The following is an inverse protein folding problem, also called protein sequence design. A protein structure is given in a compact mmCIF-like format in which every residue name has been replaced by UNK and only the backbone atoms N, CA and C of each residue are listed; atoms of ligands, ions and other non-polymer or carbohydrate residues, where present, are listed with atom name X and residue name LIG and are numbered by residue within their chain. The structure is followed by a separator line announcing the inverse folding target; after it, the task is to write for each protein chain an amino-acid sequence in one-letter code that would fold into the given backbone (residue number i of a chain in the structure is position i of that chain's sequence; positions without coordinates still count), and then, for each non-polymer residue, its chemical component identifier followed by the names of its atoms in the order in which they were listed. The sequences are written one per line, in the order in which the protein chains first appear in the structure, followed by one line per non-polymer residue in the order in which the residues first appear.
data_IF_197819811469
#
_entry.id   IF_197819811469
#
_cell.length_a   1.000
_cell.length_b   1.000
_cell.length_c   1.000
_cell.angle_alpha   90.00
_cell.angle_beta   90.00
_cell.angle_gamma   90.00
#
_symmetry.space_group_name_H-M   'P 1'
#
loop_
_entity.id
_entity.type
_entity.pdbx_description
1 polymer ?
#
# COMPACT_ATOMS: atom_id res chain seq x y z
N UNK A 1 15.53 85.07 -8.18
CA UNK A 1 16.82 83.93 -8.76
C UNK A 1 16.98 83.57 -10.11
N UNK A 2 17.72 84.20 -10.70
CA UNK A 2 18.23 83.12 -12.18
C UNK A 2 19.00 82.06 -11.87
N UNK A 3 19.27 80.89 -12.20
CA UNK A 3 20.17 80.76 -14.26
C UNK A 3 19.51 79.12 -14.39
N UNK A 4 19.40 78.88 -15.43
CA UNK A 4 20.24 79.04 -16.72
C UNK A 4 19.38 78.04 -17.31
N UNK A 5 18.89 78.23 -18.77
CA UNK A 5 19.95 78.51 -19.72
C UNK A 5 19.97 77.47 -21.30
N UNK A 6 18.88 77.37 -21.84
CA UNK A 6 18.95 76.42 -23.11
C UNK A 6 18.54 77.49 -24.21
N UNK A 7 18.80 77.32 -25.24
CA UNK A 7 19.07 78.29 -26.69
C UNK A 7 17.22 77.20 -27.46
N UNK A 8 16.59 77.98 -27.46
CA UNK A 8 15.37 77.34 -28.35
C UNK A 8 16.37 77.22 -30.11
N UNK A 9 16.01 76.21 -30.30
CA UNK A 9 16.64 76.03 -31.71
C UNK A 9 16.04 76.51 -32.75
N UNK A 10 16.52 77.64 -33.67
CA UNK A 10 15.67 78.72 -34.83
C UNK A 10 16.47 77.30 -36.10
N UNK A 11 14.82 76.21 -36.28
CA UNK A 11 15.30 75.47 -37.08
C UNK A 11 14.42 74.38 -37.21
N UNK A 12 13.41 74.37 -37.95
CA UNK A 12 12.18 73.98 -38.03
C UNK A 12 13.19 72.18 -38.98
N UNK A 13 13.48 71.13 -38.21
CA UNK A 13 13.25 70.33 -38.43
C UNK A 13 12.48 68.98 -39.13
N UNK A 14 12.48 69.28 -40.35
CA UNK A 14 11.35 68.22 -40.96
C UNK A 14 11.88 66.80 -40.74
N UNK A 15 10.96 66.08 -39.82
CA UNK A 15 11.38 64.94 -39.49
C UNK A 15 10.86 64.27 -40.43
N UNK A 16 11.94 63.10 -41.02
CA UNK A 16 10.97 62.35 -42.03
C UNK A 16 10.20 61.46 -41.60
N UNK A 17 9.33 61.60 -42.41
CA UNK A 17 7.13 60.93 -42.12
C UNK A 17 7.59 59.42 -41.54
N UNK A 18 8.47 59.07 -42.10
CA UNK A 18 8.66 57.50 -41.78
C UNK A 18 9.15 56.97 -40.17
N UNK A 19 9.78 57.75 -39.49
CA UNK A 19 10.37 57.81 -37.92
C UNK A 19 8.90 58.18 -37.15
N UNK A 20 8.55 59.05 -37.32
CA UNK A 20 7.10 59.16 -36.55
C UNK A 20 5.95 58.46 -37.05
N UNK A 21 5.86 57.79 -37.97
CA UNK A 21 4.81 57.37 -38.45
C UNK A 21 5.20 55.62 -37.44
N UNK A 22 6.23 55.57 -37.14
CA UNK A 22 7.03 54.49 -36.47
C UNK A 22 6.62 54.40 -34.96
N UNK A 23 7.18 55.74 -34.69
CA UNK A 23 6.23 56.01 -33.29
C UNK A 23 5.09 56.09 -32.73
N UNK A 24 4.09 56.82 -33.80
CA UNK A 24 2.84 57.15 -33.30
C UNK A 24 2.25 55.39 -33.79
N UNK A 25 2.87 54.84 -34.53
CA UNK A 25 2.05 53.00 -34.75
C UNK A 25 3.00 52.06 -33.19
N UNK A 26 3.88 52.78 -32.56
CA UNK A 26 4.63 51.61 -31.73
C UNK A 26 3.44 52.30 -30.62
N UNK A 27 3.15 53.95 -30.55
CA UNK A 27 2.38 54.44 -29.11
C UNK A 27 0.66 53.83 -29.38
N UNK A 28 0.35 53.71 -30.54
CA UNK A 28 -1.06 53.46 -31.20
C UNK A 28 -1.11 51.33 -30.60
N UNK A 29 0.11 51.00 -30.92
CA UNK A 29 0.15 49.67 -30.19
C UNK A 29 0.61 49.76 -28.51
N UNK A 30 0.83 50.40 -28.17
CA UNK A 30 0.80 50.46 -26.42
C UNK A 30 -0.42 50.95 -25.91
N UNK A 31 -1.21 51.89 -26.89
CA UNK A 31 -2.75 52.46 -26.75
C UNK A 31 -3.71 51.08 -26.79
N UNK A 32 -3.75 50.31 -27.76
CA UNK A 32 -4.24 48.97 -28.08
C UNK A 32 -4.02 47.93 -27.53
N UNK A 33 -2.86 47.43 -27.10
CA UNK A 33 -2.34 46.38 -26.69
C UNK A 33 -1.51 45.94 -25.63
N UNK A 34 -1.31 46.83 -24.89
CA UNK A 34 -0.14 47.51 -23.72
C UNK A 34 1.14 46.81 -24.42
N UNK A 35 1.73 47.23 -22.63
CA UNK A 35 3.29 46.76 -22.55
C UNK A 35 3.71 45.80 -22.38
N UNK A 36 4.51 45.12 -23.61
CA UNK A 36 5.05 43.71 -23.57
C UNK A 36 5.13 43.44 -21.60
N UNK A 37 4.87 42.93 -21.29
CA UNK A 37 5.05 42.75 -19.27
C UNK A 37 6.33 41.35 -19.73
N UNK A 38 7.34 41.92 -19.80
CA UNK A 38 8.49 40.83 -19.21
C UNK A 38 8.78 40.98 -17.92
N UNK A 39 9.02 40.00 -16.56
CA UNK A 39 9.52 40.52 -15.89
C UNK A 39 9.22 41.09 -14.38
N UNK A 40 7.95 41.33 -13.90
CA UNK A 40 7.09 42.11 -12.84
C UNK A 40 5.68 40.90 -12.04
N UNK A 41 6.03 40.90 -11.10
CA UNK A 41 4.94 40.32 -10.39
C UNK A 41 3.61 41.49 -11.13
N UNK A 42 2.72 40.49 -11.69
CA UNK A 42 0.76 40.88 -11.92
C UNK A 42 0.13 41.39 -10.68
N UNK A 43 -0.03 42.49 -10.20
CA UNK A 43 -1.27 42.67 -9.15
C UNK A 43 -2.28 43.06 -10.56
N UNK A 44 -3.53 41.95 -10.46
CA UNK A 44 -4.62 42.32 -11.01
C UNK A 44 -5.38 43.27 -10.52
N UNK A 45 -5.15 44.52 -11.14
CA UNK A 45 -5.74 46.18 -10.80
C UNK A 45 -6.83 46.00 -12.01
N UNK A 46 -7.17 44.99 -13.27
CA UNK A 46 -8.11 45.08 -13.98
C UNK A 46 -8.72 43.57 -14.18
N UNK A 47 -10.09 43.24 -13.55
CA UNK A 47 -10.12 42.11 -14.06
C UNK A 47 -10.75 41.73 -15.09
N UNK A 48 -10.08 40.76 -15.43
CA UNK A 48 -10.94 40.23 -17.18
C UNK A 48 -9.82 40.71 -18.49
N UNK A 49 -9.26 41.85 -18.40
CA UNK A 49 -8.46 41.91 -19.32
C UNK A 49 -7.33 41.01 -19.68
N UNK A 50 -7.26 40.00 -18.83
CA UNK A 50 -5.88 38.90 -19.33
C UNK A 50 -6.52 37.45 -19.82
N UNK A 51 -6.88 37.25 -20.33
CA UNK A 51 -7.06 35.51 -21.15
C UNK A 51 -6.00 34.59 -20.21
N UNK A 52 -6.20 34.36 -19.21
CA UNK A 52 -5.39 33.35 -18.48
C UNK A 52 -5.70 31.97 -18.07
N UNK A 53 -6.79 31.97 -18.92
CA UNK A 53 -8.10 30.78 -19.15
C UNK A 53 -7.63 29.58 -20.40
N UNK A 54 -6.68 30.69 -21.47
CA UNK A 54 -6.48 29.24 -22.55
C UNK A 54 -6.06 28.37 -22.11
N UNK A 55 -6.45 27.08 -22.78
CA UNK A 55 -6.04 25.88 -22.73
C UNK A 55 -4.43 25.64 -22.90
N UNK A 56 -4.02 26.40 -23.38
CA UNK A 56 -2.38 26.14 -23.43
C UNK A 56 -1.87 27.14 -22.27
N UNK A 57 -2.10 27.59 -21.51
CA UNK A 57 -1.92 28.46 -20.12
C UNK A 57 -2.03 28.00 -19.16
N UNK A 58 -1.61 27.67 -18.04
CA UNK A 58 -2.15 26.76 -16.85
C UNK A 58 -1.00 28.26 -15.44
N UNK A 59 -2.23 28.35 -14.73
CA UNK A 59 -0.80 28.49 -13.08
C UNK A 59 -0.69 27.68 -12.51
N UNK A 60 1.07 27.83 -12.60
CA UNK A 60 1.84 27.09 -11.88
C UNK A 60 1.50 26.98 -10.06
N UNK A 61 0.98 28.23 -9.69
CA UNK A 61 0.70 28.42 -8.28
C UNK A 61 -0.28 29.58 -7.71
N UNK A 62 -1.70 29.50 -7.42
CA UNK A 62 -2.53 30.46 -6.88
C UNK A 62 -2.24 30.76 -5.78
N UNK A 63 -1.97 31.99 -4.84
CA UNK A 63 -1.88 32.05 -3.23
C UNK A 63 -3.02 33.57 -3.34
N UNK A 64 -4.30 32.68 -2.65
CA UNK A 64 -5.28 33.81 -2.26
C UNK A 64 -5.62 34.24 -0.97
N UNK A 65 -5.76 35.68 -0.59
CA UNK A 65 -5.86 35.65 0.95
C UNK A 65 -7.98 35.63 0.31
N UNK A 66 -8.67 36.03 -0.30
CA UNK A 66 -9.85 35.99 -0.89
C UNK A 66 -9.73 35.76 -2.10
N UNK A 67 -10.79 34.77 -2.63
CA UNK A 67 -10.78 34.95 -4.32
C UNK A 67 -12.02 34.21 -4.58
N UNK A 68 -13.22 34.84 -5.43
CA UNK A 68 -14.08 33.74 -6.36
C UNK A 68 -13.63 34.01 -7.55
N UNK A 69 -13.64 31.59 -8.01
CA UNK A 69 -12.91 31.70 -8.96
C UNK A 69 -14.83 30.86 -9.78
N UNK A 70 -15.34 31.75 -10.65
CA UNK A 70 -16.65 31.72 -11.53
C UNK A 70 -16.46 30.30 -12.12
N UNK A 71 -15.01 30.06 -12.93
CA UNK A 71 -14.45 29.28 -14.03
C UNK A 71 -13.91 27.88 -13.69
N UNK A 72 -13.06 27.32 -14.82
CA UNK A 72 -12.25 26.24 -14.19
C UNK A 72 -10.84 26.52 -13.70
N UNK A 73 -10.42 26.29 -12.42
CA UNK A 73 -9.42 26.33 -12.23
C UNK A 73 -8.51 25.15 -12.40
N UNK A 74 -7.29 25.44 -12.92
CA UNK A 74 -6.16 24.60 -12.75
C UNK A 74 -4.63 24.43 -12.67
N UNK A 75 -3.74 24.32 -11.41
CA UNK A 75 -3.01 24.58 -11.36
C UNK A 75 -2.14 24.09 -10.48
N UNK A 76 -0.98 23.99 -10.47
CA UNK A 76 -0.06 22.90 -9.54
C UNK A 76 -0.26 22.86 -7.85
N UNK A 77 -0.91 24.26 -7.48
CA UNK A 77 -0.92 24.41 -5.57
C UNK A 77 -1.75 25.47 -5.80
N UNK A 78 -2.97 25.66 -4.97
CA UNK A 78 -4.09 26.41 -4.58
C UNK A 78 -3.82 26.29 -3.26
N UNK A 79 -3.53 27.81 -3.06
CA UNK A 79 -3.36 28.19 -1.10
C UNK A 79 -4.31 29.12 -0.91
N UNK A 80 -5.22 29.06 -0.42
CA UNK A 80 -6.31 30.33 -0.55
C UNK A 80 -6.81 30.35 1.34
N UNK A 81 -6.85 31.43 2.02
CA UNK A 81 -7.20 31.55 3.36
C UNK A 81 -8.95 31.45 3.18
N UNK A 82 -9.79 32.35 2.33
CA UNK A 82 -11.18 31.94 2.05
C UNK A 82 -11.12 31.63 0.26
N UNK A 83 -11.96 31.02 0.25
CA UNK A 83 -11.92 30.81 -1.16
C UNK A 83 -13.41 30.26 -1.64
N UNK A 84 -14.02 30.80 -2.76
CA UNK A 84 -15.31 30.28 -3.11
C UNK A 84 -15.05 29.74 -4.95
N UNK A 85 -15.23 28.67 -5.12
CA UNK A 85 -14.79 27.89 -6.31
C UNK A 85 -16.29 27.29 -6.40
N UNK A 86 -16.63 27.86 -7.71
CA UNK A 86 -18.46 27.62 -8.06
C UNK A 86 -18.11 26.19 -9.15
N UNK A 87 -16.84 26.18 -10.00
CA UNK A 87 -16.85 24.84 -10.82
C UNK A 87 -15.87 23.88 -10.51
N UNK A 88 -15.01 23.56 -11.39
CA UNK A 88 -13.63 22.61 -11.28
C UNK A 88 -12.65 23.15 -10.56
N UNK A 89 -12.03 21.99 -9.98
CA UNK A 89 -10.45 22.34 -8.74
C UNK A 89 -10.10 21.12 -9.53
N UNK A 90 -8.73 21.08 -10.39
CA UNK A 90 -7.79 20.21 -10.85
C UNK A 90 -6.38 21.06 -10.07
N UNK A 91 -5.97 20.16 -9.40
CA UNK A 91 -4.67 20.61 -8.77
C UNK A 91 -3.62 19.69 -8.61
N UNK A 92 -2.22 19.97 -8.18
CA UNK A 92 -2.13 18.50 -7.28
C UNK A 92 -1.75 18.89 -6.06
N UNK A 93 -2.24 20.05 -5.45
CA UNK A 93 -2.56 20.39 -3.75
C UNK A 93 -3.54 21.51 -3.62
N UNK A 94 -4.37 21.08 -2.93
CA UNK A 94 -5.23 22.60 -2.14
C UNK A 94 -4.99 22.46 -0.67
N UNK A 95 -5.13 23.90 -0.58
CA UNK A 95 -4.75 24.61 0.70
C UNK A 95 -5.29 25.38 1.14
N UNK A 96 -6.70 25.56 2.14
CA UNK A 96 -7.68 26.05 2.30
C UNK A 96 -7.79 26.21 3.84
N UNK A 97 -7.87 27.50 4.51
CA UNK A 97 -8.96 27.60 5.47
C UNK A 97 -10.15 27.58 6.20
N UNK A 98 -11.25 28.54 4.85
CA UNK A 98 -12.45 28.22 4.50
C UNK A 98 -12.10 28.01 2.77
N UNK A 99 -13.40 27.13 2.20
CA UNK A 99 -13.73 26.60 1.09
C UNK A 99 -15.06 26.70 1.09
N UNK A 100 -15.53 26.82 -0.25
CA UNK A 100 -16.74 26.24 -0.54
C UNK A 100 -16.15 25.56 -2.44
N UNK A 101 -16.76 24.54 -2.36
CA UNK A 101 -16.03 24.01 -3.78
C UNK A 101 -17.56 23.21 -4.19
N UNK A 102 -18.35 24.02 -5.44
CA UNK A 102 -19.26 23.58 -5.63
C UNK A 102 -19.66 22.30 -6.70
N UNK A 103 -18.37 21.80 -7.16
CA UNK A 103 -18.24 20.87 -8.14
C UNK A 103 -17.53 20.20 -7.74
N UNK A 104 -16.29 19.96 -8.91
CA UNK A 104 -15.71 18.73 -8.21
C UNK A 104 -13.88 19.12 -8.42
N UNK A 105 -13.33 18.54 -6.98
CA UNK A 105 -12.29 18.70 -6.85
C UNK A 105 -11.20 17.68 -6.78
N UNK A 106 -10.25 17.97 -7.59
CA UNK A 106 -9.26 16.30 -8.28
C UNK A 106 -7.63 16.80 -7.45
N UNK A 107 -7.27 16.37 -7.14
CA UNK A 107 -6.19 16.73 -6.22
C UNK A 107 -5.18 15.29 -5.97
N UNK A 108 -4.21 15.88 -5.23
CA UNK A 108 -2.97 14.17 -4.65
C UNK A 108 -3.38 14.98 -3.12
N UNK A 109 -2.96 15.87 -2.84
CA UNK A 109 -4.05 16.42 -1.20
C UNK A 109 -4.72 17.46 -1.24
N UNK A 110 -5.93 17.35 -0.78
CA UNK A 110 -6.62 18.38 -0.29
C UNK A 110 -6.28 18.79 1.37
N UNK A 111 -6.26 19.65 1.75
CA UNK A 111 -5.91 20.18 3.27
C UNK A 111 -6.78 21.40 3.31
N UNK A 112 -7.67 21.12 4.30
CA UNK A 112 -8.80 22.37 4.70
C UNK A 112 -9.39 22.49 6.52
N UNK A 113 -9.37 23.76 6.70
CA UNK A 113 -9.60 23.43 8.34
C UNK A 113 -11.32 23.61 7.96
N UNK A 114 -12.10 24.48 7.31
CA UNK A 114 -13.06 24.03 6.71
C UNK A 114 -13.78 24.34 5.84
N UNK A 115 -14.57 23.42 4.86
CA UNK A 115 -14.61 23.24 3.32
C UNK A 115 -16.37 22.36 3.53
N UNK A 116 -16.55 23.29 2.24
CA UNK A 116 -17.86 22.43 1.72
C UNK A 116 -17.92 22.39 0.62
N UNK A 117 -18.09 20.96 0.37
CA UNK A 117 -17.69 20.32 -0.77
C UNK A 117 -19.02 19.78 -1.56
N UNK A 118 -19.71 20.61 -2.48
CA UNK A 118 -21.25 19.99 -2.89
C UNK A 118 -21.39 19.21 -3.60
N UNK A 119 -20.01 19.00 -4.58
CA UNK A 119 -19.58 17.28 -5.45
C UNK A 119 -18.68 16.92 -5.23
N UNK A 120 -17.86 16.17 -5.92
CA UNK A 120 -17.30 14.94 -5.82
C UNK A 120 -16.26 15.01 -5.70
N UNK A 121 -15.30 14.69 -4.52
CA UNK A 121 -13.80 15.23 -3.85
C UNK A 121 -12.95 13.39 -4.19
N UNK A 122 -11.91 13.67 -5.47
CA UNK A 122 -10.73 12.73 -5.50
C UNK A 122 -9.69 13.25 -5.12
N UNK A 123 -9.28 12.69 -3.86
CA UNK A 123 -8.11 13.53 -3.86
C UNK A 123 -7.17 11.76 -3.12
N UNK A 124 -6.07 11.85 -3.39
CA UNK A 124 -4.69 10.92 -2.36
C UNK A 124 -5.13 11.15 -1.24
N UNK A 125 -5.05 12.07 -0.59
CA UNK A 125 -5.56 12.05 0.80
C UNK A 125 -5.96 13.57 1.45
N UNK A 126 -7.43 13.09 2.10
CA UNK A 126 -7.70 14.71 2.48
C UNK A 126 -7.52 14.86 4.01
N UNK A 127 -7.65 16.08 4.42
CA UNK A 127 -6.89 16.36 5.60
C UNK A 127 -7.96 17.41 6.03
N UNK A 128 -8.65 17.95 7.21
CA UNK A 128 -9.44 18.66 7.34
C UNK A 128 -9.73 18.81 8.84
N UNK A 129 -10.07 19.64 9.54
CA UNK A 129 -10.65 20.07 10.80
C UNK A 129 -12.17 19.41 10.76
N UNK A 130 -12.88 20.19 9.94
CA UNK A 130 -14.38 19.85 9.60
C UNK A 130 -14.68 19.79 7.74
N UNK A 131 -15.62 19.29 8.05
CA UNK A 131 -16.17 19.63 6.14
C UNK A 131 -17.23 19.00 6.37
N UNK A 132 -18.21 19.24 5.17
CA UNK A 132 -19.77 19.21 4.72
C UNK A 132 -19.05 18.06 3.05
N UNK A 133 -19.68 16.96 2.97
CA UNK A 133 -19.74 16.36 1.59
C UNK A 133 -20.84 16.03 0.75
N UNK A 134 -21.55 16.58 0.12
CA UNK A 134 -22.22 16.38 -0.01
C UNK A 134 -22.79 15.35 -1.13
N UNK A 135 -21.60 14.95 -1.63
CA UNK A 135 -21.04 13.98 -2.70
C UNK A 135 -20.07 12.29 -2.30
N UNK A 136 -19.94 11.58 -3.08
CA UNK A 136 -18.98 10.91 -2.88
C UNK A 136 -17.38 11.18 -3.07
N UNK A 137 -16.90 11.00 -1.84
CA UNK A 137 -15.46 10.98 -1.65
C UNK A 137 -14.37 10.09 -1.88
N UNK A 138 -13.42 10.15 -2.71
CA UNK A 138 -12.84 8.80 -3.08
C UNK A 138 -11.01 9.15 -2.29
N UNK A 139 -10.61 8.59 -1.44
CA UNK A 139 -9.09 8.83 -0.89
C UNK A 139 -8.69 7.78 -0.49
N UNK A 140 -7.13 7.66 -0.58
CA UNK A 140 -6.12 6.80 0.37
C UNK A 140 -6.01 7.21 1.65
N UNK A 141 -6.55 8.44 1.99
CA UNK A 141 -6.15 8.01 3.54
C UNK A 141 -7.45 9.72 3.69
N UNK A 142 -8.29 9.55 4.94
CA UNK A 142 -8.99 10.96 5.87
C UNK A 142 -7.98 10.97 7.04
N UNK A 143 -7.65 12.12 7.59
CA UNK A 143 -7.45 13.12 8.79
C UNK A 143 -8.27 13.81 9.01
N UNK A 144 -9.61 13.22 9.67
CA UNK A 144 -10.47 14.37 9.86
C UNK A 144 -10.95 14.33 11.67
N UNK A 145 -11.29 15.44 12.21
CA UNK A 145 -12.05 15.24 13.43
C UNK A 145 -13.45 14.96 13.82
N UNK A 146 -14.10 15.86 12.53
CA UNK A 146 -15.54 15.88 12.04
C UNK A 146 -15.74 16.13 10.56
N UNK A 147 -16.78 14.87 10.41
CA UNK A 147 -16.88 15.13 8.97
C UNK A 147 -18.68 14.72 8.74
N UNK A 148 -18.98 15.50 7.86
CA UNK A 148 -20.29 15.14 7.72
C UNK A 148 -20.26 14.86 6.04
N UNK A 149 -21.03 13.59 6.31
CA UNK A 149 -21.23 12.79 4.90
C UNK A 149 -22.48 12.07 4.56
N UNK A 150 -22.99 12.42 3.33
CA UNK A 150 -24.54 12.17 2.69
C UNK A 150 -24.28 10.81 2.40
N UNK A 151 -23.03 11.13 1.20
CA UNK A 151 -22.93 9.47 0.19
C UNK A 151 -22.05 8.83 0.88
N UNK A 152 -21.70 7.76 0.08
CA UNK A 152 -20.77 6.85 0.57
C UNK A 152 -19.45 7.27 -0.31
N UNK A 153 -18.01 6.86 1.61
CA UNK A 153 -17.33 7.76 1.58
C UNK A 153 -16.11 5.44 0.88
N UNK A 154 -15.35 6.24 0.15
CA UNK A 154 -13.68 5.54 0.22
C UNK A 154 -12.81 5.68 0.21
N UNK A 155 -12.31 4.49 1.00
CA UNK A 155 -10.86 4.74 1.23
C UNK A 155 -9.98 3.31 1.04
N UNK A 156 -9.01 3.17 0.08
CA UNK A 156 -8.46 2.44 -0.91
C UNK A 156 -9.28 1.47 -1.31
N UNK A 157 -10.48 2.15 -1.89
CA UNK A 157 -11.54 1.52 -2.60
C UNK A 157 -12.27 0.73 -2.05
N UNK A 158 -12.47 0.99 -0.73
CA UNK A 158 -13.53 0.19 -0.06
C UNK A 158 -14.19 1.37 0.61
N UNK A 159 -15.32 0.98 0.77
CA UNK A 159 -16.42 1.62 1.42
C UNK A 159 -16.46 1.89 3.24
N UNK A 160 -16.30 2.91 3.50
CA UNK A 160 -15.80 3.63 4.96
C UNK A 160 -17.25 3.06 5.39
N UNK A 161 -17.62 2.86 6.91
CA UNK A 161 -19.07 2.78 7.17
C UNK A 161 -18.97 4.18 8.29
N UNK A 162 -20.21 4.59 7.98
CA UNK A 162 -20.23 6.16 8.68
C UNK A 162 -21.42 6.17 9.64
N UNK A 163 -21.84 6.84 10.48
CA UNK A 163 -22.55 6.87 12.01
C UNK A 163 -24.00 6.43 10.95
N UNK A 164 -25.11 5.72 11.43
CA UNK A 164 -25.57 4.77 11.05
C UNK A 164 -26.69 3.82 10.08
N UNK A 165 -25.19 3.49 9.50
CA UNK A 165 -24.61 3.00 8.31
C UNK A 165 -25.28 1.20 9.24
N UNK A 166 -25.51 0.03 8.46
CA UNK A 166 -26.15 -0.71 9.24
C UNK A 166 -24.78 -1.76 9.25
N UNK A 167 -24.28 -2.10 10.58
CA UNK A 167 -22.88 -3.11 10.35
C UNK A 167 -23.60 -4.40 9.91
N UNK A 168 -23.65 -5.06 8.90
CA UNK A 168 -24.11 -6.45 8.78
C UNK A 168 -22.97 -7.78 8.79
N UNK A 169 -23.35 -7.63 10.26
CA UNK A 169 -22.20 -8.39 11.00
C UNK A 169 -22.05 -9.80 10.26
N UNK A 170 -23.28 -10.34 9.69
CA UNK A 170 -23.84 -11.52 9.22
C UNK A 170 -22.27 -11.98 7.64
N UNK A 171 -22.19 -10.93 7.27
CA UNK A 171 -21.46 -10.82 6.18
C UNK A 171 -19.77 -11.31 6.57
N UNK A 172 -19.60 -11.19 7.58
CA UNK A 172 -18.11 -11.69 8.06
C UNK A 172 -18.39 -12.73 8.69
N UNK A 173 -19.30 -13.77 8.88
CA UNK A 173 -19.61 -14.95 9.85
C UNK A 173 -18.51 -16.13 8.98
N UNK A 174 -19.09 -16.19 7.83
CA UNK A 174 -18.57 -17.27 6.62
C UNK A 174 -17.02 -17.29 6.70
N UNK A 175 -16.59 -15.67 6.64
CA UNK A 175 -15.42 -15.94 6.30
C UNK A 175 -14.18 -16.49 7.78
N UNK A 176 -15.06 -16.22 8.83
CA UNK A 176 -14.58 -16.08 9.99
C UNK A 176 -14.57 -17.80 10.53
N UNK A 177 -15.73 -18.38 9.86
CA UNK A 177 -15.84 -19.91 9.68
C UNK A 177 -14.81 -20.60 9.15
N UNK A 178 -14.61 -19.96 7.70
CA UNK A 178 -13.15 -20.26 7.23
C UNK A 178 -11.91 -21.00 7.63
N UNK A 179 -11.53 -19.29 7.87
CA UNK A 179 -10.44 -19.17 8.96
C UNK A 179 -10.16 -19.98 10.41
N UNK A 180 -11.36 -20.40 10.82
CA UNK A 180 -11.57 -20.88 12.64
C UNK A 180 -11.10 -22.38 11.85
N UNK A 181 -11.79 -23.36 10.80
CA UNK A 181 -11.72 -24.38 10.00
C UNK A 181 -10.08 -24.67 9.57
N UNK A 182 -9.53 -23.49 8.84
CA UNK A 182 -7.89 -23.47 8.64
C UNK A 182 -7.35 -23.86 9.79
N UNK A 183 -7.56 -23.18 11.17
CA UNK A 183 -6.63 -22.94 12.24
C UNK A 183 -6.78 -24.23 12.87
N UNK A 184 -8.30 -25.02 13.28
CA UNK A 184 -8.05 -26.17 13.67
C UNK A 184 -7.27 -27.23 12.33
N UNK A 185 -7.28 -27.24 11.63
CA UNK A 185 -6.40 -28.16 10.38
C UNK A 185 -5.07 -28.41 10.93
N UNK A 186 -4.25 -26.83 10.82
CA UNK A 186 -2.88 -26.80 11.54
C UNK A 186 -2.79 -27.34 12.66
N UNK A 187 -3.66 -26.91 13.87
CA UNK A 187 -3.40 -27.72 15.08
C UNK A 187 -3.50 -29.54 14.97
N UNK A 188 -4.28 -29.73 14.29
CA UNK A 188 -4.31 -31.18 14.22
C UNK A 188 -2.85 -31.88 13.69
N UNK A 189 -2.19 -30.68 12.49
CA UNK A 189 -0.89 -31.38 12.31
C UNK A 189 0.13 -31.64 13.07
N UNK A 190 0.20 -29.90 13.96
CA UNK A 190 1.12 -29.74 15.05
C UNK A 190 0.91 -30.65 16.14
N UNK A 191 -0.15 -30.69 16.40
CA UNK A 191 -0.58 -31.95 17.76
C UNK A 191 0.57 -32.97 17.06
N UNK A 192 0.58 -33.97 16.03
CA UNK A 192 1.06 -35.09 15.74
C UNK A 192 2.49 -35.09 15.79
N UNK A 193 3.48 -33.93 16.10
CA UNK A 193 4.40 -33.99 15.91
C UNK A 193 4.77 -33.28 17.75
N UNK A 194 3.64 -33.14 18.33
CA UNK A 194 4.01 -32.42 19.78
C UNK A 194 3.30 -33.40 20.66
N UNK A 195 2.53 -34.39 20.21
CA UNK A 195 2.16 -35.53 21.44
C UNK A 195 3.26 -36.17 21.77
N UNK A 196 3.12 -35.96 23.56
CA UNK A 196 4.09 -36.55 24.52
C UNK A 196 4.00 -38.10 24.35
N UNK A 197 5.59 -38.51 24.68
CA UNK A 197 5.15 -40.15 24.84
C UNK A 197 4.74 -40.48 26.03
N UNK A 198 4.06 -41.63 25.92
CA UNK A 198 3.42 -42.03 26.84
C UNK A 198 4.16 -43.40 27.77
N UNK A 199 5.53 -43.46 27.33
CA UNK A 199 6.06 -44.48 27.38
C UNK A 199 7.26 -44.95 26.54
N UNK A 200 8.50 -45.33 26.80
CA UNK A 200 9.04 -46.78 26.10
C UNK A 200 9.39 -48.07 26.15
N UNK A 201 9.00 -48.35 24.94
CA UNK A 201 9.03 -50.00 24.61
C UNK A 201 10.42 -50.54 24.40
N UNK A 202 11.31 -51.31 25.09
CA UNK A 202 12.32 -51.88 24.38
C UNK A 202 12.18 -53.26 24.25
N UNK A 203 12.81 -53.53 23.51
CA UNK A 203 12.96 -54.73 22.34
C UNK A 203 14.45 -55.09 22.26
N UNK A 204 14.70 -56.51 22.15
CA UNK A 204 16.03 -57.42 21.82
C UNK A 204 15.61 -58.21 20.70
N UNK A 205 15.89 -57.75 19.36
CA UNK A 205 15.30 -58.38 18.65
C UNK A 205 16.55 -59.24 17.66
N UNK A 206 16.29 -60.47 17.52
CA UNK A 206 17.08 -61.44 16.52
C UNK A 206 17.34 -61.35 15.02
N UNK A 207 17.72 -60.69 14.35
CA UNK A 207 17.59 -60.23 12.75
C UNK A 207 18.96 -61.29 12.31
N UNK A 208 18.53 -61.70 11.28
CA UNK A 208 18.98 -63.14 10.19
C UNK A 208 19.24 -62.10 9.02
N UNK A 209 19.89 -63.28 7.87
CA UNK A 209 19.99 -62.78 6.57
C UNK A 209 19.07 -62.51 5.46
N UNK A 210 17.87 -62.95 6.59
CA UNK A 210 16.01 -62.56 5.56
C UNK A 210 15.89 -61.40 6.03
N UNK A 211 15.67 -60.46 5.11
CA UNK A 211 14.74 -58.94 6.12
C UNK A 211 13.06 -59.37 6.68
N UNK A 212 13.74 -59.09 7.19
CA UNK A 212 11.97 -59.14 8.49
C UNK A 212 11.28 -57.86 8.80
N UNK A 213 10.34 -57.43 9.00
CA UNK A 213 10.09 -56.20 9.74
C UNK A 213 10.11 -55.96 10.93
N UNK A 214 10.62 -54.78 11.53
CA UNK A 214 11.11 -54.71 12.70
C UNK A 214 10.48 -54.70 14.02
N UNK A 215 8.73 -54.70 13.73
CA UNK A 215 7.63 -55.00 14.23
C UNK A 215 6.76 -55.47 13.82
N UNK A 216 5.97 -56.55 14.41
CA UNK A 216 5.19 -57.25 13.66
C UNK A 216 3.79 -56.79 14.13
N UNK A 217 3.63 -56.69 15.63
CA UNK A 217 2.05 -56.23 15.58
C UNK A 217 1.90 -54.38 15.59
N UNK A 218 0.44 -54.15 16.12
CA UNK A 218 0.49 -52.72 15.84
C UNK A 218 0.65 -51.91 16.84
N UNK A 219 1.84 -51.15 16.64
CA UNK A 219 2.48 -50.35 18.00
C UNK A 219 2.68 -48.40 17.18
N UNK A 220 2.13 -47.40 17.68
CA UNK A 220 2.34 -45.92 17.39
C UNK A 220 3.34 -46.22 18.22
N UNK A 221 4.07 -44.91 17.42
CA UNK A 221 5.26 -44.64 17.77
C UNK A 221 5.56 -43.43 17.36
N UNK A 222 6.15 -42.43 18.28
CA UNK A 222 6.29 -40.93 17.62
C UNK A 222 8.26 -41.34 17.38
N UNK A 223 8.95 -42.30 17.50
CA UNK A 223 10.39 -43.03 17.27
C UNK A 223 11.09 -43.93 17.50
N UNK A 224 12.27 -44.36 16.59
CA UNK A 224 12.50 -45.89 17.09
C UNK A 224 14.03 -45.50 17.27
N UNK A 225 14.68 -45.75 17.77
CA UNK A 225 16.13 -45.74 18.69
C UNK A 225 16.55 -47.59 18.33
N UNK A 226 17.27 -47.36 17.31
CA UNK A 226 18.02 -48.40 16.71
C UNK A 226 19.54 -48.70 17.20
N UNK A 227 20.02 -49.65 17.70
CA UNK A 227 21.34 -49.25 18.24
C UNK A 227 22.43 -50.87 18.20
N UNK A 228 23.46 -51.10 17.46
CA UNK A 228 24.29 -51.49 17.12
C UNK A 228 24.71 -52.30 18.32
N UNK A 229 24.96 -53.88 18.29
CA UNK A 229 26.24 -54.16 20.08
C UNK A 229 27.47 -53.79 19.22
N UNK A 230 28.30 -53.41 20.16
CA UNK A 230 29.70 -53.20 20.24
C UNK A 230 30.69 -54.34 19.87
N UNK A 231 29.93 -55.41 19.56
CA UNK A 231 31.13 -56.39 19.59
C UNK A 231 30.54 -57.12 18.58
N UNK A 232 30.19 -57.35 17.59
CA UNK A 232 29.55 -57.49 16.12
C UNK A 232 30.58 -57.25 14.69
N UNK A 233 30.69 -58.11 13.90
CA UNK A 233 31.15 -58.36 12.70
C UNK A 233 30.31 -57.86 11.54
N UNK A 234 29.18 -58.26 12.12
CA UNK A 234 27.87 -58.08 11.52
C UNK A 234 26.97 -56.58 11.11
N UNK A 235 27.03 -56.22 10.11
CA UNK A 235 26.39 -55.30 9.31
C UNK A 235 24.68 -55.59 9.29
N UNK A 236 24.35 -54.44 10.08
CA UNK A 236 22.42 -54.34 9.89
C UNK A 236 22.22 -53.63 8.63
N UNK A 237 21.22 -53.51 8.21
CA UNK A 237 20.20 -52.90 6.83
C UNK A 237 19.03 -52.99 7.45
N UNK A 238 18.85 -51.62 7.14
CA UNK A 238 17.70 -50.83 7.09
C UNK A 238 16.84 -50.28 6.21
N UNK A 239 16.05 -50.77 6.17
CA UNK A 239 14.70 -50.18 4.98
C UNK A 239 13.49 -50.60 5.03
N UNK A 240 12.78 -51.04 3.72
CA UNK A 240 11.57 -51.28 3.65
C UNK A 240 11.34 -52.86 3.18
N UNK A 241 10.23 -53.64 2.78
CA UNK A 241 10.49 -54.85 2.80
C UNK A 241 11.00 -55.09 1.49
N UNK A 242 11.09 -54.22 -0.23
CA UNK A 242 11.64 -54.57 -0.90
C UNK A 242 13.56 -54.06 -1.05
N UNK A 243 13.84 -53.14 0.10
CA UNK A 243 14.65 -52.18 -0.09
C UNK A 243 15.59 -52.50 0.84
N UNK A 244 16.61 -52.41 1.15
CA UNK A 244 17.82 -52.19 2.07
C UNK A 244 18.77 -51.61 2.13
N UNK A 245 18.44 -50.02 1.64
CA UNK A 245 19.89 -49.37 1.22
C UNK A 245 20.48 -48.12 2.83
N UNK A 246 20.14 -48.91 3.79
CA UNK A 246 21.19 -48.36 4.92
C UNK A 246 21.66 -49.33 6.20
N UNK A 247 23.01 -49.10 5.98
CA UNK A 247 23.99 -50.03 6.84
C UNK A 247 23.84 -49.15 7.89
N UNK A 248 23.98 -50.15 8.95
CA UNK A 248 24.74 -49.77 10.22
C UNK A 248 25.77 -50.90 10.88
N UNK A 249 26.78 -50.37 11.40
CA UNK A 249 27.74 -51.03 11.69
C UNK A 249 27.78 -51.10 12.86
N UNK A 250 29.02 -51.84 13.67
CA UNK A 250 29.42 -52.09 14.96
C UNK A 250 29.77 -50.60 15.97
N UNK A 251 28.11 -50.46 17.06
CA UNK A 251 28.12 -49.68 17.66
C UNK A 251 26.86 -48.33 17.46
N UNK A 252 26.93 -48.39 16.13
CA UNK A 252 26.43 -47.46 15.71
C UNK A 252 25.19 -47.32 15.95
N UNK A 253 24.21 -46.04 15.79
CA UNK A 253 22.89 -45.63 16.67
C UNK A 253 22.43 -44.89 15.50
N UNK A 254 21.07 -45.71 15.14
CA UNK A 254 20.05 -45.14 14.43
C UNK A 254 18.64 -44.55 14.94
N UNK A 255 18.44 -43.38 14.90
CA UNK A 255 17.28 -42.10 15.07
C UNK A 255 16.17 -42.54 13.61
N UNK A 256 14.86 -43.17 13.92
CA UNK A 256 14.21 -43.06 13.26
C UNK A 256 12.76 -42.51 13.84
N UNK A 257 11.98 -41.65 12.80
CA UNK A 257 11.00 -41.50 12.90
C UNK A 257 9.87 -41.82 12.04
N UNK A 258 9.01 -42.57 12.20
CA UNK A 258 8.16 -43.30 11.25
C UNK A 258 6.73 -43.23 11.26
N UNK A 259 5.51 -43.34 10.73
CA UNK A 259 4.57 -43.37 11.57
C UNK A 259 4.14 -45.02 11.69
N UNK A 260 4.60 -45.60 10.84
CA UNK A 260 4.19 -46.67 11.23
C UNK A 260 5.56 -48.29 11.28
N UNK A 261 5.97 -48.63 12.23
CA UNK A 261 7.13 -49.18 12.54
C UNK A 261 7.32 -50.17 12.02
N UNK A 262 6.15 -51.01 11.49
CA UNK A 262 5.44 -52.29 10.23
C UNK A 262 6.00 -52.13 9.20
N UNK A 263 6.41 -50.60 8.47
CA UNK A 263 7.02 -50.87 7.30
C UNK A 263 8.28 -50.63 7.06
N UNK A 264 9.12 -50.71 8.52
CA UNK A 264 10.71 -50.41 8.65
C UNK A 264 10.98 -52.18 8.60
N UNK A 265 11.94 -52.43 7.66
CA UNK A 265 13.09 -54.02 7.96
C UNK A 265 13.78 -53.63 8.12
N UNK A 266 14.09 -54.45 8.67
CA UNK A 266 15.94 -54.88 8.63
C UNK A 266 16.21 -56.48 8.32
N UNK A 267 17.93 -56.67 7.99
CA UNK A 267 18.13 -57.75 7.63
C UNK A 267 19.99 -57.19 7.98
N UNK A 268 20.49 -58.27 8.52
CA UNK A 268 21.72 -58.36 8.69
C UNK A 268 22.60 -59.32 7.88
N UNK A 269 24.05 -58.79 7.71
CA UNK A 269 24.62 -59.82 6.91
C UNK A 269 25.14 -61.58 7.86
N UNK A 270 24.63 -61.41 8.80
CA UNK A 270 24.66 -62.69 9.81
C UNK A 270 23.92 -62.70 10.76
N UNK A 271 23.59 -63.84 11.65
CA UNK A 271 22.68 -63.55 12.49
C UNK A 271 23.12 -62.97 13.65
N UNK A 272 22.41 -61.89 14.19
CA UNK A 272 22.88 -61.06 14.99
C UNK A 272 21.58 -60.35 16.21
N UNK A 273 21.91 -60.16 17.54
CA UNK A 273 20.59 -59.03 17.80
C UNK A 273 21.09 -58.34 18.11
N UNK A 274 19.81 -57.56 17.87
CA UNK A 274 19.90 -55.63 17.78
C UNK A 274 19.14 -54.89 18.97
N UNK A 275 19.28 -54.03 19.42
CA UNK A 275 18.67 -53.39 20.68
C UNK A 275 17.55 -52.24 20.04
N UNK A 276 16.38 -52.76 20.27
CA UNK A 276 15.13 -51.56 19.76
C UNK A 276 14.76 -50.94 21.13
N UNK A 277 14.45 -49.29 20.50
CA UNK A 277 13.77 -48.44 21.80
C UNK A 277 12.48 -47.67 20.69
N UNK A 278 11.23 -48.13 21.26
CA UNK A 278 10.11 -47.25 20.47
C UNK A 278 9.91 -46.70 21.68
N UNK A 279 9.67 -45.11 21.34
CA UNK A 279 9.16 -43.95 21.71
C UNK A 279 8.18 -43.78 22.03
N UNK A 280 6.44 -44.41 22.49
CA UNK A 280 5.37 -45.11 22.35
C UNK A 280 4.49 -43.41 22.53
N UNK A 281 3.22 -43.73 21.91
CA UNK A 281 2.24 -42.41 21.98
C UNK A 281 0.91 -43.13 21.51
N UNK A 282 -0.15 -42.68 22.12
CA UNK A 282 -1.65 -42.76 22.06
C UNK A 282 -1.68 -42.40 20.41
#
# INVERSE_FOLDING_TARGET
MSVFGVFKPTGYIVLPLRWFQGVAEGLDFFYWYGVPFQGQDLIPTEDGVFDIGSSDKRFHSIYALFGYFDEHVETNVLDSNYGLFDYYVQTINVYASRGSFDKSVETETLSSDYGLFDYYVSSKNVQAESGEFEKEVRTSSIYSELGYFDNNVYVQGKRVLKDFDPIQLYAFIDEAKQDISLIQTYLCEIRKYVKPAIGVKSLRLAVSTSPMPLYADELHVKRILLKMPKVTTAVLYVGNSTSQDFPLFEGDELELKVEDPRKVYVKSTEDVNVFCLFELIE
#
